data_IF_949108853791
#
_entry.id   IF_949108853791
#
_cell.length_a   1.000
_cell.length_b   1.000
_cell.length_c   1.000
_cell.angle_alpha   90.00
_cell.angle_beta   90.00
_cell.angle_gamma   90.00
#
_symmetry.space_group_name_H-M   'P 1'
#
loop_
_entity.id
_entity.type
_entity.pdbx_description
1 polymer ?
#
# COMPACT_ATOMS: atom_id res chain seq x y z
N UNK A 1 32.85 -21.39 -2.47
CA UNK A 1 31.30 -21.87 -2.42
C UNK A 1 30.33 -20.62 -1.45
N UNK A 2 30.87 -19.43 -1.96
CA UNK A 2 30.06 -18.30 -1.07
C UNK A 2 28.89 -18.10 -1.64
N UNK A 3 28.21 -18.45 -0.77
CA UNK A 3 26.81 -17.79 -0.73
C UNK A 3 26.41 -16.56 -1.29
N UNK A 4 25.68 -16.76 -1.88
CA UNK A 4 25.15 -14.52 -2.18
C UNK A 4 24.37 -14.72 -1.45
N UNK A 5 24.44 -13.41 -0.44
CA UNK A 5 23.47 -13.41 0.49
C UNK A 5 22.34 -12.80 -0.47
N UNK A 6 21.15 -13.10 0.15
CA UNK A 6 19.91 -13.11 -0.96
C UNK A 6 19.59 -11.38 -0.60
N UNK A 7 19.36 -10.70 -2.13
CA UNK A 7 18.88 -9.54 -1.91
C UNK A 7 17.83 -8.78 -0.88
N UNK A 8 17.19 -9.55 -0.12
CA UNK A 8 15.89 -9.65 0.67
C UNK A 8 16.55 -9.11 1.87
N UNK A 9 17.70 -9.18 2.58
CA UNK A 9 17.95 -8.38 3.77
C UNK A 9 18.54 -7.28 3.39
N UNK A 10 19.01 -6.45 2.55
CA UNK A 10 19.12 -5.33 2.52
C UNK A 10 17.80 -4.37 2.57
N UNK A 11 16.79 -5.44 2.22
CA UNK A 11 15.94 -3.93 2.11
C UNK A 11 14.63 -3.66 3.38
N UNK A 12 15.37 -2.92 3.96
CA UNK A 12 14.70 -2.43 5.16
C UNK A 12 13.50 -1.72 4.72
N UNK A 13 12.30 -2.42 5.13
CA UNK A 13 11.12 -1.50 4.42
C UNK A 13 10.37 -1.15 5.56
N UNK A 14 10.90 -1.03 6.94
CA UNK A 14 10.59 -0.13 7.81
C UNK A 14 9.52 1.05 7.31
N UNK A 15 10.55 1.70 6.37
CA UNK A 15 9.92 2.96 5.88
C UNK A 15 8.97 2.47 4.75
N UNK A 16 8.82 1.55 4.03
CA UNK A 16 7.54 1.59 3.33
C UNK A 16 6.71 1.28 4.41
N UNK A 17 6.75 0.42 5.00
CA UNK A 17 5.33 -0.15 6.48
C UNK A 17 4.85 1.09 6.96
N UNK A 18 5.74 1.98 7.23
CA UNK A 18 5.37 3.46 7.47
C UNK A 18 4.15 4.04 6.42
N UNK A 19 5.03 4.17 5.31
CA UNK A 19 3.88 5.06 4.31
C UNK A 19 2.79 4.55 3.65
N UNK A 20 3.07 3.02 3.70
CA UNK A 20 1.68 2.08 3.62
C UNK A 20 0.97 2.09 4.42
N UNK A 21 1.15 2.33 6.08
CA UNK A 21 -0.03 2.49 6.99
C UNK A 21 -0.32 3.59 6.69
N UNK A 22 0.23 4.82 6.52
CA UNK A 22 -0.25 6.18 6.31
C UNK A 22 -1.15 6.15 5.04
N UNK A 23 -0.75 5.30 3.84
CA UNK A 23 -1.72 5.32 3.04
C UNK A 23 -3.04 4.83 3.58
N UNK A 24 -3.19 3.88 3.99
CA UNK A 24 -4.02 3.05 4.66
C UNK A 24 -4.76 3.74 5.30
N UNK A 25 -4.57 4.45 6.84
CA UNK A 25 -5.20 5.19 7.03
C UNK A 25 -5.82 6.49 6.92
N UNK A 26 -4.94 7.14 5.69
CA UNK A 26 -5.69 7.89 4.57
C UNK A 26 -7.35 7.42 4.06
N UNK A 27 -7.01 6.57 3.47
CA UNK A 27 -7.91 5.61 2.89
C UNK A 27 -9.37 5.54 3.90
N UNK A 28 -9.01 5.19 4.79
CA UNK A 28 -10.34 4.88 6.10
C UNK A 28 -10.71 5.94 6.38
N UNK A 29 -10.10 6.86 6.73
CA UNK A 29 -10.30 7.94 6.59
C UNK A 29 -11.28 8.76 5.85
N UNK A 30 -11.28 8.52 4.59
CA UNK A 30 -11.67 9.29 4.03
C UNK A 30 -13.45 8.20 3.42
N UNK A 31 -13.05 6.93 3.44
CA UNK A 31 -14.08 6.41 3.72
C UNK A 31 -15.24 6.47 4.56
N UNK A 32 -14.82 6.42 5.71
CA UNK A 32 -15.55 7.27 6.77
C UNK A 32 -15.87 8.85 6.85
N UNK A 33 -15.57 9.38 6.23
CA UNK A 33 -16.14 11.03 6.17
C UNK A 33 -16.90 11.15 4.91
N UNK A 34 -16.81 10.41 4.09
CA UNK A 34 -18.36 10.48 2.82
C UNK A 34 -19.06 9.14 2.64
N UNK A 35 -19.78 9.68 2.06
CA UNK A 35 -20.83 8.53 1.83
C UNK A 35 -20.14 8.02 0.55
N UNK A 36 -19.67 8.18 -0.70
CA UNK A 36 -19.58 7.79 -1.57
C UNK A 36 -17.91 7.51 -2.09
N UNK A 37 -17.41 7.65 -1.62
CA UNK A 37 -15.98 8.34 -2.28
C UNK A 37 -16.29 6.68 -3.53
N UNK A 38 -14.65 7.35 -4.32
CA UNK A 38 -14.48 6.70 -5.75
C UNK A 38 -13.11 6.68 -5.60
N UNK A 39 -12.35 5.71 -6.44
CA UNK A 39 -11.14 5.86 -6.46
C UNK A 39 -11.23 6.13 -8.04
N UNK A 40 -10.23 7.21 -8.32
CA UNK A 40 -9.81 7.19 -9.83
C UNK A 40 -8.65 6.19 -10.63
N UNK A 41 -9.26 5.59 -11.40
CA UNK A 41 -8.22 4.26 -11.73
C UNK A 41 -7.70 4.88 -13.36
N UNK A 42 -6.69 4.87 -14.08
CA UNK A 42 -6.04 5.02 -15.22
C UNK A 42 -5.40 3.78 -15.49
N UNK A 43 -5.22 2.83 -15.04
CA UNK A 43 -4.52 1.72 -15.41
C UNK A 43 -3.00 2.06 -15.05
N UNK A 44 -2.28 2.92 -15.11
CA UNK A 44 -1.06 3.08 -14.60
C UNK A 44 -0.74 2.82 -13.56
N UNK A 45 0.96 2.34 -12.83
CA UNK A 45 1.16 1.75 -11.94
C UNK A 45 0.96 2.38 -10.48
N UNK A 46 0.95 4.02 -10.81
CA UNK A 46 0.12 4.30 -9.40
C UNK A 46 -1.22 4.07 -8.81
N UNK A 47 -1.94 4.04 -9.69
CA UNK A 47 -3.71 4.06 -9.37
C UNK A 47 -3.56 2.42 -9.52
N UNK A 48 -3.15 1.29 -9.82
CA UNK A 48 -2.33 -0.10 -9.56
C UNK A 48 -2.24 0.18 -8.01
N UNK A 49 -1.30 0.59 -7.61
CA UNK A 49 -1.38 1.12 -6.22
C UNK A 49 -1.71 1.29 -5.40
N UNK A 50 -2.60 2.31 -5.26
CA UNK A 50 -4.08 2.69 -4.66
C UNK A 50 -4.86 1.72 -4.69
N UNK A 51 -5.13 1.32 -5.62
CA UNK A 51 -6.03 0.00 -5.67
C UNK A 51 -5.79 -1.20 -4.57
N UNK A 52 -4.39 -1.64 -4.67
CA UNK A 52 -4.22 -2.74 -3.84
C UNK A 52 -4.03 -1.95 -2.46
N UNK A 53 -3.52 -0.86 -2.18
CA UNK A 53 -3.71 -0.12 -1.06
C UNK A 53 -4.90 -0.34 0.26
N UNK A 54 -5.97 0.44 -0.90
CA UNK A 54 -7.41 0.49 -0.42
C UNK A 54 -8.20 -1.57 -0.68
N UNK A 55 -7.22 -2.25 -0.88
CA UNK A 55 -7.79 -3.65 -0.68
C UNK A 55 -7.12 -3.91 0.39
N UNK A 56 -6.26 -3.70 0.93
CA UNK A 56 -5.44 -3.96 2.61
C UNK A 56 -6.23 -3.02 3.60
N UNK A 57 -6.28 -1.95 3.11
CA UNK A 57 -7.41 -1.08 3.96
C UNK A 57 -8.53 -2.16 4.67
N UNK A 58 -9.24 -2.65 3.53
CA UNK A 58 -10.81 -3.04 4.24
C UNK A 58 -10.77 -4.61 4.08
N UNK A 59 -9.75 -5.54 3.83
CA UNK A 59 -9.67 -6.90 3.19
C UNK A 59 -8.15 -7.10 4.66
N UNK A 60 -8.44 -7.84 5.77
CA UNK A 60 -7.45 -8.58 6.27
C UNK A 60 -6.68 -8.98 5.61
N UNK A 61 -5.21 -9.05 5.51
CA UNK A 61 -4.48 -10.03 5.15
C UNK A 61 -3.95 -11.03 6.00
#
# INVERSE_FOLDING_TARGET
MEATPSLDLLKDTSHINALENEAIYIIREVAAQFEKPVLLFSGGKDSITLVRLAQKAFLPS
#
